data_IF_991195931191
#
_entry.id   IF_991195931191
#
_cell.length_a   1.000
_cell.length_b   1.000
_cell.length_c   1.000
_cell.angle_alpha   90.00
_cell.angle_beta   90.00
_cell.angle_gamma   90.00
#
_symmetry.space_group_name_H-M   'P 1'
#
loop_
_entity.id
_entity.type
_entity.pdbx_description
1 polymer ?
#
# COMPACT_ATOMS: atom_id res chain seq x y z
N UNK A 1 11.65 6.34 16.94
CA UNK A 1 11.81 5.54 16.01
C UNK A 1 13.17 5.72 15.37
N UNK A 2 13.99 4.60 15.23
CA UNK A 2 15.29 4.55 14.72
C UNK A 2 14.87 4.12 13.04
N UNK A 3 15.77 4.56 12.45
CA UNK A 3 15.83 4.91 10.85
C UNK A 3 15.22 3.38 10.47
N UNK A 4 16.12 2.15 11.19
CA UNK A 4 15.86 0.76 10.40
C UNK A 4 14.89 -0.11 10.74
N UNK A 5 13.98 0.71 11.89
CA UNK A 5 12.53 0.30 12.19
C UNK A 5 11.51 0.79 10.99
N UNK A 6 11.57 2.32 10.82
CA UNK A 6 10.88 3.29 10.14
C UNK A 6 11.28 2.41 8.51
N UNK A 7 12.71 2.38 8.42
CA UNK A 7 12.76 1.46 6.86
C UNK A 7 12.02 0.06 6.37
N UNK A 8 12.06 -0.74 7.88
CA UNK A 8 11.52 -1.49 7.69
C UNK A 8 9.72 -1.90 7.58
N UNK A 9 9.41 -0.80 8.21
CA UNK A 9 7.72 -0.45 8.18
C UNK A 9 7.37 -0.05 6.90
N UNK A 10 8.11 0.71 5.86
CA UNK A 10 8.14 1.13 4.02
C UNK A 10 8.36 -0.15 3.93
N UNK A 11 9.25 -0.57 3.69
CA UNK A 11 9.39 -2.46 3.15
C UNK A 11 8.20 -3.03 3.38
N UNK A 12 7.61 -3.27 4.50
CA UNK A 12 6.57 -4.08 4.80
C UNK A 12 5.37 -3.51 3.98
N UNK A 13 5.30 -2.27 4.37
CA UNK A 13 3.88 -1.48 3.46
C UNK A 13 4.17 -1.80 1.77
N UNK A 14 5.04 -1.50 1.46
CA UNK A 14 5.67 -1.84 -0.06
C UNK A 14 4.96 -3.16 -0.35
N UNK A 15 5.80 -4.32 0.11
CA UNK A 15 5.30 -5.53 -0.07
C UNK A 15 3.52 -5.93 -0.38
N UNK A 16 2.87 -5.07 1.01
CA UNK A 16 1.41 -5.00 0.88
C UNK A 16 0.64 -4.44 -0.54
N UNK A 17 1.44 -2.99 -1.13
CA UNK A 17 0.75 -2.84 -2.33
C UNK A 17 1.24 -3.09 -3.57
N UNK A 18 2.45 -4.17 -3.36
CA UNK A 18 2.49 -4.94 -5.00
C UNK A 18 1.42 -6.12 -4.96
N UNK A 19 1.19 -6.59 -3.53
CA UNK A 19 0.13 -7.26 -3.65
C UNK A 19 -1.13 -7.18 -3.92
N UNK A 20 -1.16 -5.91 -3.21
CA UNK A 20 -2.97 -5.48 -3.84
C UNK A 20 -3.08 -5.06 -5.08
N UNK A 21 -1.68 -4.57 -5.43
CA UNK A 21 -1.83 -4.26 -7.09
C UNK A 21 -2.09 -5.05 -8.18
N UNK A 22 -1.70 -6.43 -7.53
CA UNK A 22 -1.77 -8.05 -8.45
C UNK A 22 -3.28 -7.78 -8.86
N UNK A 23 -4.48 -7.37 -7.90
CA UNK A 23 -5.55 -7.86 -7.84
C UNK A 23 -6.42 -6.89 -8.61
N UNK A 24 -5.53 -5.83 -8.86
CA UNK A 24 -6.77 -4.53 -9.53
C UNK A 24 -7.52 -4.92 -11.03
N UNK A 25 -6.85 -5.58 -11.76
CA UNK A 25 -7.43 -6.27 -12.83
C UNK A 25 -8.94 -7.07 -12.24
N UNK A 26 -8.77 -7.53 -11.28
CA UNK A 26 -10.01 -8.86 -10.79
C UNK A 26 -10.76 -8.06 -9.83
N UNK A 27 -10.52 -7.22 -8.89
CA UNK A 27 -11.40 -6.73 -7.91
C UNK A 27 -11.79 -5.07 -8.03
N UNK A 28 -12.83 -4.78 -7.52
CA UNK A 28 -13.65 -3.49 -7.15
C UNK A 28 -12.44 -2.44 -6.44
N UNK A 29 -12.59 -1.29 -6.59
CA UNK A 29 -11.46 -0.14 -5.84
C UNK A 29 -12.26 -0.18 -4.46
N UNK A 30 -13.29 -0.30 -3.67
CA UNK A 30 -13.56 -0.83 -2.69
C UNK A 30 -12.87 -1.89 -2.22
N UNK A 31 -12.90 -2.91 -2.80
CA UNK A 31 -11.91 -4.37 -2.59
C UNK A 31 -10.80 -3.94 -2.22
N UNK A 32 -9.70 -3.27 -3.57
CA UNK A 32 -8.93 -2.94 -3.04
C UNK A 32 -8.70 -2.07 -1.72
N UNK A 33 -9.14 -0.97 -1.43
CA UNK A 33 -9.39 -0.23 -0.43
C UNK A 33 -9.49 -1.19 0.72
N UNK A 34 -9.91 -2.10 0.63
CA UNK A 34 -10.80 -3.10 2.44
C UNK A 34 -8.89 -4.11 2.14
N UNK A 35 -8.38 -4.12 1.07
CA UNK A 35 -7.22 -5.05 0.96
C UNK A 35 -5.47 -4.48 1.19
N UNK A 36 -5.66 -3.60 0.89
CA UNK A 36 -4.90 -2.23 1.46
C UNK A 36 -4.69 -2.12 2.66
N UNK A 37 -5.80 -1.64 3.76
CA UNK A 37 -6.00 -1.77 4.75
C UNK A 37 -5.70 -2.90 5.67
N UNK A 38 -6.13 -3.98 5.20
CA UNK A 38 -5.93 -5.59 5.89
C UNK A 38 -4.85 -5.91 5.85
N UNK A 39 -3.99 -5.65 4.56
CA UNK A 39 -3.04 -6.35 4.20
C UNK A 39 -1.43 -5.31 5.80
N UNK A 40 -1.69 -3.58 4.98
CA UNK A 40 -1.11 -3.15 6.55
C UNK A 40 -1.12 -3.46 7.81
N UNK A 41 -2.56 -3.41 8.51
CA UNK A 41 -2.60 -4.10 9.49
C UNK A 41 -2.14 -5.50 9.81
N UNK A 42 -2.00 -6.45 8.97
CA UNK A 42 -1.17 -8.10 9.41
C UNK A 42 -0.30 -7.81 8.92
N UNK A 43 0.66 -7.00 8.44
CA UNK A 43 2.25 -6.48 8.34
C UNK A 43 2.47 -5.62 9.48
N UNK A 44 1.40 -5.14 10.34
CA UNK A 44 1.97 -3.94 11.46
C UNK A 44 2.47 -2.82 11.52
N UNK A 45 1.85 -2.32 10.29
CA UNK A 45 1.96 -0.82 9.34
C UNK A 45 1.33 0.08 9.56
N UNK A 46 1.20 1.31 9.55
CA UNK A 46 0.17 1.95 8.90
C UNK A 46 0.76 3.50 7.94
N UNK A 47 0.29 3.70 7.62
CA UNK A 47 0.70 5.01 6.16
C UNK A 47 -0.42 5.80 6.72
N UNK A 48 -0.09 7.11 6.34
CA UNK A 48 -0.75 8.21 6.68
C UNK A 48 -2.13 8.66 5.69
N UNK A 49 -3.27 8.83 5.96
CA UNK A 49 -4.74 8.75 5.08
C UNK A 49 -3.95 9.80 3.50
N UNK A 50 -3.66 10.59 3.68
CA UNK A 50 -2.85 11.47 2.72
C UNK A 50 -2.00 10.60 1.52
N UNK A 51 -1.18 9.48 1.86
CA UNK A 51 -0.69 8.58 1.80
C UNK A 51 -1.06 7.82 0.53
N UNK A 52 -1.85 7.14 1.83
CA UNK A 52 -3.54 6.25 1.25
C UNK A 52 -3.62 6.23 0.87
N UNK A 53 -4.56 7.37 0.31
CA UNK A 53 -5.15 8.32 -1.04
C UNK A 53 -4.80 7.80 -2.10
N UNK A 54 -3.15 8.74 -2.11
CA UNK A 54 -2.31 8.77 -3.00
C UNK A 54 -2.33 6.98 -3.77
N UNK A 55 -1.61 6.16 -2.59
CA UNK A 55 -1.95 4.90 -3.81
C UNK A 55 -3.00 4.65 -4.24
N UNK A 56 -4.39 4.68 -4.03
CA UNK A 56 -5.29 4.06 -3.90
C UNK A 56 -5.56 4.71 -5.42
N UNK A 57 -5.21 6.21 -5.64
CA UNK A 57 -5.63 6.70 -6.78
C UNK A 57 -4.71 6.10 -7.62
N UNK A 58 -3.40 5.65 -7.36
CA UNK A 58 -2.35 5.09 -8.57
C UNK A 58 -2.39 4.03 -9.11
N UNK A 59 -2.98 2.73 -8.02
CA UNK A 59 -4.09 1.68 -8.70
C UNK A 59 -5.10 1.54 -9.08
N UNK A 60 -5.62 2.49 -9.11
CA UNK A 60 -6.79 2.68 -10.01
C UNK A 60 -6.20 2.93 -11.60
N UNK A 61 -5.58 4.02 -11.50
CA UNK A 61 -4.72 4.38 -12.94
C UNK A 61 -4.24 3.52 -13.88
N UNK A 62 -3.63 2.55 -12.50
CA UNK A 62 -2.92 1.02 -13.08
C UNK A 62 -3.80 0.43 -14.15
N UNK A 63 -4.92 0.56 -14.34
CA UNK A 63 -5.97 -0.50 -14.94
C UNK A 63 -5.60 -0.07 -16.21
N UNK A 64 -5.48 1.04 -17.10
CA UNK A 64 -5.47 1.69 -18.17
C UNK A 64 -4.28 1.29 -18.58
N UNK A 65 -2.92 1.49 -17.80
CA UNK A 65 -1.83 1.62 -18.43
C UNK A 65 -0.84 0.02 -17.53
N UNK A 66 0.05 -0.61 -18.53
CA UNK A 66 0.91 -1.46 -17.76
C UNK A 66 1.56 -0.49 -16.97
N UNK A 67 1.59 -0.33 -15.75
CA UNK A 67 2.30 0.91 -14.45
C UNK A 67 2.98 -0.59 -13.53
N UNK A 68 3.68 -0.54 -13.21
CA UNK A 68 4.50 -0.76 -11.86
C UNK A 68 3.69 -0.73 -10.65
N UNK A 69 3.43 -0.99 -9.49
CA UNK A 69 2.93 -1.01 -8.37
C UNK A 69 3.64 0.44 -7.52
N UNK A 70 2.65 0.81 -7.09
CA UNK A 70 3.00 2.52 -6.52
C UNK A 70 3.74 2.33 -5.37
N UNK A 71 4.60 3.03 -5.19
CA UNK A 71 6.13 3.28 -4.13
C UNK A 71 5.55 3.90 -2.53
N UNK A 72 5.34 3.29 -1.48
CA UNK A 72 5.54 3.45 -0.38
C UNK A 72 6.49 4.65 -0.11
N UNK A 73 6.03 6.18 0.49
CA UNK A 73 7.17 7.14 0.75
C UNK A 73 7.15 6.85 1.67
N UNK A 74 6.67 6.51 2.84
CA UNK A 74 6.51 6.59 4.44
C UNK A 74 5.98 5.54 4.89
N UNK A 75 6.11 4.68 5.65
CA UNK A 75 4.94 3.90 6.83
C UNK A 75 5.55 4.03 8.51
N UNK A 76 5.10 3.93 8.87
CA UNK A 76 5.16 3.70 10.59
C UNK A 76 4.40 2.20 11.16
N UNK A 77 5.32 1.65 11.91
CA UNK A 77 4.65 0.85 12.56
C UNK A 77 3.82 1.17 13.35
N UNK A 78 2.77 0.27 14.12
CA UNK A 78 1.57 0.29 14.95
C UNK A 78 2.05 -0.29 15.88
N UNK A 79 1.93 0.61 16.78
CA UNK A 79 2.47 0.04 18.53
C UNK A 79 1.44 -0.50 19.08
#
# INVERSE_FOLDING_TARGET
MTDETQQAATEAAQRVVEEVSSWQYSADDSTIEQQLDEGLRKAGVRIDDEERTRILAEIDGMKDEQSSAPQVRSATPVE
#
